data_IF_695883052434
#
_entry.id   IF_695883052434
#
_cell.length_a   1.000
_cell.length_b   1.000
_cell.length_c   1.000
_cell.angle_alpha   90.00
_cell.angle_beta   90.00
_cell.angle_gamma   90.00
#
_symmetry.space_group_name_H-M   'P 1'
#
loop_
_entity.id
_entity.type
_entity.pdbx_description
1 polymer ?
#
# COMPACT_ATOMS: atom_id res chain seq x y z
N UNK A 1 14.37 10.42 11.49
CA UNK A 1 12.95 11.16 10.95
C UNK A 1 12.21 9.85 9.80
N UNK A 2 11.44 9.66 9.99
CA UNK A 2 10.30 8.59 9.35
C UNK A 2 9.84 9.79 8.01
N UNK A 3 10.07 9.38 6.64
CA UNK A 3 10.23 10.21 5.71
C UNK A 3 8.80 9.49 4.87
N UNK A 4 8.24 9.92 3.85
CA UNK A 4 7.43 9.85 3.04
C UNK A 4 7.61 8.48 1.87
N UNK A 5 9.23 8.52 1.45
CA UNK A 5 9.79 7.90 0.71
C UNK A 5 10.42 6.52 1.40
N UNK A 6 10.29 6.68 2.91
CA UNK A 6 10.96 5.32 3.52
C UNK A 6 9.34 5.06 4.01
N UNK A 7 8.21 5.75 4.05
CA UNK A 7 7.29 4.39 4.07
C UNK A 7 6.35 3.90 3.18
N UNK A 8 6.91 4.68 1.69
CA UNK A 8 6.43 3.95 0.63
C UNK A 8 7.17 2.65 0.48
N UNK A 9 8.68 2.95 0.62
CA UNK A 9 9.74 1.39 0.48
C UNK A 9 9.03 0.15 1.23
N UNK A 10 8.86 0.69 2.55
CA UNK A 10 8.27 0.13 3.96
C UNK A 10 6.95 -1.08 3.09
N UNK A 11 5.75 -0.37 2.72
CA UNK A 11 4.92 -0.38 1.85
C UNK A 11 5.17 -1.96 0.83
N UNK A 12 6.15 -1.19 -0.32
CA UNK A 12 6.27 -2.50 -0.82
C UNK A 12 7.18 -3.51 -0.30
N UNK A 13 7.78 -3.42 0.48
CA UNK A 13 8.55 -4.46 1.10
C UNK A 13 7.47 -5.81 1.64
N UNK A 14 6.35 -4.98 2.60
CA UNK A 14 5.71 -5.91 3.17
C UNK A 14 4.09 -6.41 1.91
N UNK A 15 4.33 -5.63 0.97
CA UNK A 15 3.33 -6.31 -0.36
C UNK A 15 4.31 -7.63 -0.79
N UNK A 16 5.75 -7.41 -1.42
CA UNK A 16 6.22 -9.00 -1.52
C UNK A 16 6.28 -10.04 0.12
N UNK A 17 6.77 -9.50 0.98
CA UNK A 17 6.62 -10.36 2.35
C UNK A 17 5.18 -11.29 2.60
N UNK A 18 4.19 -10.80 2.35
CA UNK A 18 2.45 -11.13 2.66
C UNK A 18 2.30 -11.68 1.28
N UNK A 19 2.43 -11.37 -0.23
CA UNK A 19 2.34 -12.30 -1.49
C UNK A 19 3.29 -13.42 -0.76
N UNK A 20 4.11 -13.72 -0.44
CA UNK A 20 5.38 -14.17 -0.43
C UNK A 20 4.79 -15.56 0.54
N UNK A 21 4.05 -15.39 1.52
CA UNK A 21 3.49 -15.83 2.62
C UNK A 21 2.13 -15.89 2.47
N UNK A 22 1.29 -15.82 1.44
CA UNK A 22 0.11 -16.11 1.58
C UNK A 22 -0.82 -14.97 2.24
N UNK A 23 0.00 -14.34 3.43
CA UNK A 23 -1.42 -13.18 4.06
C UNK A 23 -1.95 -12.52 3.74
N UNK A 24 -3.24 -13.02 3.09
CA UNK A 24 -4.37 -12.35 2.18
C UNK A 24 -4.96 -10.54 3.89
N UNK A 25 -4.75 -11.26 4.71
CA UNK A 25 -5.35 -9.90 5.45
C UNK A 25 -3.95 -9.28 5.65
N UNK A 26 -2.90 -9.28 5.56
CA UNK A 26 -1.82 -8.36 5.32
C UNK A 26 -2.10 -7.28 4.34
N UNK A 27 -2.05 -8.37 3.06
CA UNK A 27 -2.07 -7.84 2.13
C UNK A 27 -3.63 -6.37 1.87
N UNK A 28 -4.95 -6.56 2.32
CA UNK A 28 -6.30 -6.15 2.92
C UNK A 28 -5.61 -5.18 3.53
N UNK A 29 -4.62 -5.07 4.86
CA UNK A 29 -4.56 -4.05 5.52
C UNK A 29 -3.82 -3.00 4.93
N UNK A 30 -2.70 -3.26 4.29
CA UNK A 30 -2.02 -2.58 3.16
C UNK A 30 -2.79 -2.09 2.26
N UNK A 31 -3.89 -2.13 1.77
CA UNK A 31 -4.91 -2.00 0.70
C UNK A 31 -5.54 -0.43 1.48
N UNK A 32 -6.37 -0.43 2.69
CA UNK A 32 -6.48 0.28 3.68
C UNK A 32 -5.67 1.11 4.13
N UNK A 33 -4.75 1.40 4.43
CA UNK A 33 -3.80 2.11 4.88
C UNK A 33 -3.24 3.04 3.82
N UNK A 34 -2.37 2.36 2.47
CA UNK A 34 -2.63 2.77 1.65
C UNK A 34 -3.44 4.42 1.09
N UNK A 35 -4.30 3.53 0.93
CA UNK A 35 -5.93 4.69 0.42
C UNK A 35 -5.83 5.51 1.65
N UNK A 36 -6.14 5.36 2.90
CA UNK A 36 -6.20 6.33 4.20
C UNK A 36 -4.94 7.27 3.34
N UNK A 37 -3.61 7.22 3.75
CA UNK A 37 -2.61 7.89 3.43
C UNK A 37 -2.84 8.41 2.13
N UNK A 38 -2.96 8.17 0.80
CA UNK A 38 -3.54 8.60 -0.37
C UNK A 38 -4.74 9.76 -0.08
N UNK A 39 -5.39 10.21 0.52
CA UNK A 39 -6.91 10.64 1.09
C UNK A 39 -5.66 11.99 1.86
N UNK A 40 -4.75 11.71 3.03
CA UNK A 40 -4.15 12.31 3.74
C UNK A 40 -3.02 13.43 2.61
N UNK A 41 -2.39 12.58 1.68
CA UNK A 41 -1.47 13.16 1.05
C UNK A 41 -1.91 14.28 -0.44
N UNK A 42 -3.77 13.80 -0.57
CA UNK A 42 -4.26 14.39 -1.92
C UNK A 42 -5.13 15.66 -0.70
N UNK A 43 -5.37 15.66 0.62
CA UNK A 43 -5.76 16.92 1.19
C UNK A 43 -4.59 17.91 1.56
N UNK A 44 -3.81 17.33 1.41
CA UNK A 44 -2.27 18.38 1.73
C UNK A 44 -1.28 18.57 0.10
N UNK A 45 -2.71 18.52 -1.02
CA UNK A 45 -2.03 18.91 -1.83
C UNK A 45 -0.61 18.27 -2.96
N UNK A 46 -0.37 16.97 -2.02
CA UNK A 46 0.68 16.48 -2.53
C UNK A 46 0.32 15.05 -3.60
N UNK A 47 -0.08 15.52 -4.93
CA UNK A 47 -0.34 14.76 -5.72
C UNK A 47 0.41 13.51 -6.36
N UNK A 48 1.76 13.75 -5.89
CA UNK A 48 2.38 12.69 -6.44
C UNK A 48 2.62 11.54 -5.60
N UNK A 49 2.75 11.64 -4.20
CA UNK A 49 2.51 10.50 -3.39
C UNK A 49 0.99 10.02 -3.15
N UNK A 50 -0.08 11.37 -3.21
CA UNK A 50 -1.16 10.50 -3.47
C UNK A 50 -1.10 9.16 -4.46
N UNK A 51 -0.80 9.43 -5.91
CA UNK A 51 -0.70 8.47 -7.16
C UNK A 51 0.11 7.51 -7.06
N UNK A 52 1.19 7.62 -5.79
CA UNK A 52 2.17 6.35 -5.93
C UNK A 52 1.56 5.69 -4.55
N UNK A 53 0.84 6.15 -3.42
CA UNK A 53 0.06 5.78 -2.63
C UNK A 53 -1.44 4.89 -2.76
N UNK A 54 -1.94 5.21 -3.82
CA UNK A 54 -2.80 4.66 -5.18
C UNK A 54 -2.53 3.51 -5.75
N UNK A 55 -1.37 3.66 -6.11
CA UNK A 55 -0.45 2.53 -7.12
C UNK A 55 -0.94 1.12 -5.57
N UNK A 56 0.40 1.75 -4.85
CA UNK A 56 0.43 0.41 -3.64
C UNK A 56 -1.06 0.03 -3.14
N UNK A 57 -2.07 0.75 -2.82
CA UNK A 57 -3.04 0.30 -2.33
C UNK A 57 -4.04 -0.62 -3.48
N UNK A 58 -3.98 -0.62 -4.96
CA UNK A 58 -4.39 -1.15 -6.02
C UNK A 58 -3.49 -2.92 -6.32
N UNK A 59 -2.18 -2.59 -6.09
CA UNK A 59 -1.24 -3.63 -6.07
C UNK A 59 -1.89 -4.99 -4.80
N UNK A 60 -1.49 -3.76 -3.56
CA UNK A 60 -2.30 -4.95 -2.42
C UNK A 60 -3.09 -5.50 -2.67
N UNK A 61 -4.39 -4.96 -3.06
CA UNK A 61 -5.37 -5.37 -3.61
C UNK A 61 -5.48 -6.57 -4.61
N UNK A 62 -4.59 -6.23 -5.58
CA UNK A 62 -4.99 -7.38 -6.76
C UNK A 62 -3.81 -8.37 -6.40
N UNK A 63 -2.90 -8.52 -5.34
CA UNK A 63 -2.30 -9.88 -4.54
C UNK A 63 -3.28 -10.29 -3.65
N UNK A 64 -3.80 -9.66 -2.88
CA UNK A 64 -5.21 -10.12 -2.04
C UNK A 64 -6.40 -10.94 -2.74
N UNK A 65 -6.54 -10.69 -3.96
CA UNK A 65 -7.29 -10.96 -5.00
C UNK A 65 -6.88 -12.78 -5.25
N UNK A 66 -5.26 -12.30 -5.94
CA UNK A 66 -4.90 -13.35 -6.16
C UNK A 66 -4.09 -15.11 -5.31
N UNK A 67 -4.59 -14.53 -3.76
CA UNK A 67 -4.35 -15.58 -3.05
C UNK A 67 -5.36 -16.10 -2.14
N UNK A 68 -6.72 -15.72 -2.93
CA UNK A 68 -7.81 -16.26 -2.35
C UNK A 68 -8.16 -17.65 -3.28
N UNK A 69 -7.30 -17.46 -4.65
CA UNK A 69 -7.76 -18.48 -5.53
C UNK A 69 -7.00 -20.06 -5.11
#
# INVERSE_FOLDING_TARGET
MVTVEAMIGYFERLIAEHRLSGDRQGLLRIQTTAGMMMQAAQAAGDAATARRLHVLAAQAANQAEEARR
#
